data_IF_438128498447
#
_entry.id   IF_438128498447
#
_cell.length_a   1.000
_cell.length_b   1.000
_cell.length_c   1.000
_cell.angle_alpha   90.00
_cell.angle_beta   90.00
_cell.angle_gamma   90.00
#
_symmetry.space_group_name_H-M   'P 1'
#
loop_
_entity.id
_entity.type
_entity.pdbx_description
1 polymer ?
#
# COMPACT_ATOMS: atom_id res chain seq x y z
N UNK A 1 -36.91 18.15 5.14
CA UNK A 1 -36.83 16.11 4.78
C UNK A 1 -36.44 15.66 3.68
N UNK A 2 -35.02 15.47 3.95
CA UNK A 2 -34.09 15.00 2.92
C UNK A 2 -35.02 13.47 2.76
N UNK A 3 -35.03 13.04 1.76
CA UNK A 3 -35.23 11.92 0.93
C UNK A 3 -33.51 11.30 0.73
N UNK A 4 -33.67 10.33 1.43
CA UNK A 4 -32.36 9.65 1.26
C UNK A 4 -32.67 8.69 0.13
N UNK A 5 -32.15 8.50 -1.25
CA UNK A 5 -32.22 7.82 -2.41
C UNK A 5 -31.47 6.41 -2.26
N UNK A 6 -32.21 5.28 -1.54
CA UNK A 6 -31.58 4.42 -1.59
C UNK A 6 -31.07 3.76 -2.75
N UNK A 7 -29.68 4.54 -3.62
CA UNK A 7 -29.52 3.40 -4.43
C UNK A 7 -28.64 2.57 -4.31
N UNK A 8 -29.34 1.22 -4.50
CA UNK A 8 -28.94 0.17 -5.00
C UNK A 8 -28.39 -0.29 -6.29
N UNK A 9 -27.22 -0.07 -5.93
CA UNK A 9 -26.06 -0.35 -7.17
C UNK A 9 -26.23 -1.48 -7.46
N UNK A 10 -26.86 -2.42 -7.95
CA UNK A 10 -26.65 -3.73 -8.47
C UNK A 10 -25.84 -3.71 -9.72
N UNK A 11 -24.31 -3.42 -9.50
CA UNK A 11 -23.55 -3.87 -10.55
C UNK A 11 -23.66 -5.42 -10.84
N UNK A 12 -24.43 -5.69 -11.46
CA UNK A 12 -24.29 -6.73 -12.67
C UNK A 12 -22.80 -6.82 -13.12
N UNK A 13 -21.38 -7.57 -12.52
CA UNK A 13 -20.21 -7.62 -12.91
C UNK A 13 -20.70 -9.37 -13.80
N UNK A 14 -21.43 -9.26 -15.12
CA UNK A 14 -21.10 -9.98 -15.92
C UNK A 14 -19.88 -9.88 -15.91
N UNK A 15 -19.57 -10.08 -15.15
CA UNK A 15 -17.18 -10.92 -15.47
C UNK A 15 -17.95 -12.25 -16.48
N UNK A 16 -17.48 -12.29 -17.42
CA UNK A 16 -16.64 -13.50 -18.41
C UNK A 16 -15.93 -13.76 -17.88
N UNK A 17 -15.99 -14.97 -16.68
CA UNK A 17 -15.41 -15.25 -16.41
C UNK A 17 -14.48 -16.55 -17.70
N UNK A 18 -13.90 -16.08 -18.34
CA UNK A 18 -13.31 -16.92 -19.29
C UNK A 18 -11.49 -16.36 -18.15
N UNK A 19 -11.31 -17.69 -17.67
CA UNK A 19 -10.31 -18.12 -16.53
C UNK A 19 -9.06 -17.47 -16.89
N UNK A 20 -8.86 -16.51 -16.07
CA UNK A 20 -7.50 -16.11 -15.93
C UNK A 20 -6.47 -17.26 -15.77
N UNK A 21 -5.47 -17.28 -16.41
CA UNK A 21 -4.38 -18.58 -16.24
C UNK A 21 -3.79 -18.42 -15.08
N UNK A 22 -4.04 -19.56 -14.36
CA UNK A 22 -3.01 -19.58 -12.86
C UNK A 22 -1.61 -19.11 -12.92
N UNK A 23 -0.72 -18.63 -13.97
CA UNK A 23 0.29 -18.14 -14.08
C UNK A 23 0.84 -17.47 -12.97
N UNK A 24 1.70 -17.52 -12.39
CA UNK A 24 2.43 -16.17 -11.04
C UNK A 24 1.92 -15.67 -10.38
N UNK A 25 1.17 -16.97 -9.56
CA UNK A 25 1.11 -17.19 -7.66
C UNK A 25 2.55 -17.49 -7.78
N UNK A 26 3.80 -16.83 -7.42
CA UNK A 26 5.04 -17.25 -7.15
C UNK A 26 4.93 -17.93 -5.46
N UNK A 27 5.30 -19.34 -5.33
CA UNK A 27 5.71 -19.98 -4.64
C UNK A 27 5.03 -19.59 -3.55
N UNK A 28 3.57 -19.46 -2.57
CA UNK A 28 3.82 -19.62 -0.89
C UNK A 28 4.58 -20.59 -0.30
N UNK A 29 5.18 -20.19 -0.03
CA UNK A 29 6.40 -20.86 1.24
C UNK A 29 5.23 -21.27 2.11
N UNK A 30 5.19 -22.44 2.30
CA UNK A 30 4.23 -22.57 3.35
C UNK A 30 4.36 -22.34 4.58
N UNK A 31 3.28 -21.16 4.99
CA UNK A 31 3.53 -20.63 6.51
C UNK A 31 3.12 -20.99 7.63
N UNK A 32 4.92 -21.66 8.18
CA UNK A 32 4.45 -22.93 9.87
C UNK A 32 4.35 -21.67 10.96
N UNK A 33 3.52 -20.36 10.47
CA UNK A 33 3.33 -19.99 11.68
C UNK A 33 2.61 -20.45 13.31
N UNK A 34 1.83 -21.81 12.31
CA UNK A 34 0.63 -22.55 13.29
C UNK A 34 1.28 -23.48 13.83
N UNK A 35 3.11 -23.78 13.61
CA UNK A 35 3.31 -24.91 14.18
C UNK A 35 3.53 -24.71 15.90
N UNK A 36 3.08 -25.85 16.37
CA UNK A 36 3.34 -26.14 17.71
C UNK A 36 4.84 -26.37 18.07
N UNK A 37 4.96 -25.39 19.45
CA UNK A 37 5.93 -24.83 19.95
C UNK A 37 6.04 -25.07 21.18
N UNK A 38 7.18 -26.07 21.82
CA UNK A 38 7.38 -26.24 23.24
C UNK A 38 7.49 -24.75 24.18
N UNK A 39 6.72 -24.43 24.59
CA UNK A 39 6.77 -22.97 25.81
C UNK A 39 7.10 -23.19 26.94
N UNK A 40 8.59 -23.05 27.52
CA UNK A 40 8.86 -22.92 28.24
C UNK A 40 8.25 -22.64 29.62
N UNK A 41 7.34 -23.16 30.59
CA UNK A 41 6.65 -22.42 31.41
C UNK A 41 7.43 -22.27 33.13
N UNK A 42 8.69 -22.12 32.64
CA UNK A 42 9.72 -22.06 33.78
C UNK A 42 9.04 -20.90 34.55
N UNK A 43 8.31 -21.29 35.85
CA UNK A 43 7.56 -20.70 37.00
C UNK A 43 7.37 -19.25 36.91
N UNK A 44 8.31 -18.54 36.77
CA UNK A 44 8.37 -16.92 36.23
C UNK A 44 7.34 -16.31 35.53
N UNK A 45 6.00 -15.66 35.96
CA UNK A 45 5.21 -14.98 35.49
C UNK A 45 5.76 -13.84 34.03
N UNK A 46 5.52 -13.93 33.12
CA UNK A 46 6.87 -12.02 31.79
C UNK A 46 5.80 -11.27 33.16
N UNK A 47 7.26 -10.30 32.97
CA UNK A 47 6.78 -8.85 33.47
C UNK A 47 7.21 -7.77 31.96
N UNK A 48 6.98 -6.75 32.27
CA UNK A 48 7.22 -5.55 31.93
C UNK A 48 8.90 -5.80 32.01
N UNK A 49 9.50 -5.95 31.44
CA UNK A 49 10.80 -5.21 30.80
C UNK A 49 11.90 -6.58 30.79
N UNK A 50 11.13 -7.66 30.75
CA UNK A 50 11.74 -8.77 30.77
C UNK A 50 12.32 -8.59 29.13
N UNK A 51 13.47 -10.09 29.67
CA UNK A 51 14.28 -9.58 28.34
C UNK A 51 14.24 -11.61 27.81
N UNK A 52 13.50 -12.34 26.93
CA UNK A 52 12.82 -13.02 26.65
C UNK A 52 14.24 -13.79 25.97
N UNK A 53 14.97 -15.05 25.99
CA UNK A 53 15.79 -15.68 25.63
C UNK A 53 15.71 -17.14 25.42
N UNK A 54 14.06 -17.32 25.48
CA UNK A 54 13.29 -18.58 25.21
C UNK A 54 12.10 -18.66 24.37
N UNK A 55 11.39 -19.43 23.71
CA UNK A 55 10.06 -19.24 23.91
C UNK A 55 9.34 -19.16 24.88
N UNK A 56 8.04 -18.09 24.52
CA UNK A 56 7.63 -17.83 25.34
C UNK A 56 5.82 -17.35 25.17
N UNK A 57 4.99 -17.74 26.38
CA UNK A 57 3.47 -17.14 26.23
C UNK A 57 3.58 -16.76 27.30
N UNK A 58 2.60 -15.43 26.84
CA UNK A 58 1.77 -14.59 28.00
C UNK A 58 0.45 -15.29 28.53
N UNK A 59 0.47 -15.60 29.82
CA UNK A 59 -0.60 -16.11 30.39
C UNK A 59 -1.75 -14.95 30.88
N UNK A 60 -1.27 -13.64 30.86
CA UNK A 60 -1.96 -12.58 31.51
C UNK A 60 -2.07 -11.06 30.27
N UNK A 61 -2.16 -9.76 31.16
CA UNK A 61 -2.15 -8.71 29.71
C UNK A 61 -0.99 -8.04 31.10
N UNK A 62 -0.32 -7.56 30.14
CA UNK A 62 1.04 -6.51 30.67
C UNK A 62 0.55 -5.22 30.63
N UNK A 63 0.66 -4.54 31.75
CA UNK A 63 0.64 -3.20 31.76
C UNK A 63 1.59 -2.33 32.27
N UNK A 64 2.58 -1.92 31.48
CA UNK A 64 3.98 -1.73 31.13
C UNK A 64 3.97 -0.08 31.45
N UNK A 65 4.36 0.58 33.13
CA UNK A 65 4.70 1.96 32.92
C UNK A 65 6.15 2.45 32.44
N UNK A 66 6.09 3.62 31.84
CA UNK A 66 7.46 4.29 31.65
C UNK A 66 8.53 3.40 30.75
N UNK A 67 8.18 2.51 29.61
CA UNK A 67 9.11 1.34 29.41
C UNK A 67 10.24 2.27 28.54
N UNK A 68 11.03 2.56 29.60
CA UNK A 68 12.76 2.98 29.40
C UNK A 68 13.28 1.41 29.65
N UNK A 69 13.94 0.79 28.47
CA UNK A 69 13.76 1.20 26.62
C UNK A 69 12.59 0.62 26.39
N UNK A 70 11.95 -0.47 26.85
CA UNK A 70 11.40 -1.88 25.68
C UNK A 70 9.91 -1.97 27.10
N UNK A 71 8.72 -2.63 26.45
CA UNK A 71 8.21 -3.50 27.14
C UNK A 71 8.04 -4.99 27.22
N UNK A 72 8.65 -5.72 26.50
CA UNK A 72 9.27 -6.80 26.04
C UNK A 72 10.33 -6.84 24.88
N UNK A 73 11.89 -7.58 25.35
CA UNK A 73 12.79 -7.86 24.74
C UNK A 73 12.86 -8.96 24.14
N UNK A 74 13.08 -9.64 23.12
CA UNK A 74 13.07 -10.58 22.25
C UNK A 74 14.71 -10.60 22.01
N UNK A 75 15.77 -11.49 23.10
CA UNK A 75 17.56 -11.32 22.79
C UNK A 75 17.64 -12.79 22.68
N UNK A 76 17.03 -14.02 21.58
CA UNK A 76 17.22 -15.29 21.33
C UNK A 76 16.76 -15.13 19.92
N UNK A 77 17.92 -15.99 18.92
CA UNK A 77 17.16 -16.56 17.22
C UNK A 77 16.34 -17.68 17.76
N UNK A 78 15.22 -17.80 16.64
CA UNK A 78 14.18 -18.46 16.70
C UNK A 78 13.35 -18.55 17.52
N UNK A 79 13.37 -17.55 18.49
CA UNK A 79 12.31 -17.29 19.58
C UNK A 79 10.61 -17.47 18.85
N UNK A 80 9.88 -17.63 19.68
CA UNK A 80 8.48 -17.73 19.56
C UNK A 80 8.09 -16.91 20.21
N UNK A 81 7.44 -15.40 20.13
CA UNK A 81 6.57 -14.81 21.55
C UNK A 81 5.26 -15.17 21.30
N UNK A 82 4.90 -15.77 21.84
CA UNK A 82 3.42 -15.68 21.62
C UNK A 82 2.14 -15.16 22.70
N UNK A 83 1.27 -14.11 22.25
CA UNK A 83 0.76 -12.93 22.96
C UNK A 83 -0.22 -13.82 23.73
N UNK A 84 -0.76 -15.39 23.04
CA UNK A 84 -1.66 -16.21 23.92
C UNK A 84 -2.78 -15.58 23.71
N UNK A 85 -3.40 -14.34 23.01
CA UNK A 85 -4.55 -13.65 23.11
C UNK A 85 -4.25 -12.42 24.35
N UNK A 86 -3.45 -12.21 24.59
CA UNK A 86 -3.15 -11.01 25.60
C UNK A 86 -2.77 -9.85 25.13
N UNK A 87 -2.66 -8.64 26.14
CA UNK A 87 -2.02 -7.13 25.56
C UNK A 87 -1.09 -6.62 26.41
N UNK A 88 -0.09 -6.79 25.00
CA UNK A 88 0.86 -5.36 26.16
C UNK A 88 0.73 -4.10 25.87
N UNK A 89 0.58 -3.55 27.34
CA UNK A 89 0.18 -2.01 26.56
C UNK A 89 0.65 -0.88 27.64
N UNK A 90 1.36 -0.01 26.86
CA UNK A 90 1.61 1.13 27.90
C UNK A 90 1.10 1.94 28.51
N UNK A 91 1.27 2.18 29.85
CA UNK A 91 0.63 3.06 30.77
C UNK A 91 1.10 3.97 31.11
N UNK A 92 0.34 5.26 31.96
CA UNK A 92 0.73 6.27 31.92
C UNK A 92 1.24 7.18 30.80
N UNK A 93 1.71 8.55 30.74
CA UNK A 93 2.20 9.66 30.02
C UNK A 93 1.99 9.21 28.54
N UNK A 94 1.75 10.25 27.39
CA UNK A 94 2.68 9.83 25.94
C UNK A 94 4.13 9.58 26.30
N UNK A 95 4.78 8.72 25.64
CA UNK A 95 5.99 8.73 24.98
C UNK A 95 6.48 8.44 23.90
N UNK A 96 6.82 9.12 22.72
CA UNK A 96 6.93 8.90 21.76
C UNK A 96 7.95 8.01 21.27
N UNK A 97 9.07 7.95 22.46
CA UNK A 97 10.33 6.60 22.33
C UNK A 97 10.08 5.47 23.46
N UNK A 98 8.88 5.47 23.62
CA UNK A 98 8.82 3.66 23.95
C UNK A 98 8.69 2.62 23.33
N UNK A 99 9.18 1.48 23.76
CA UNK A 99 9.23 0.42 22.37
C UNK A 99 8.10 -0.57 23.49
N UNK A 100 7.12 -1.15 22.59
CA UNK A 100 6.12 -2.46 22.78
C UNK A 100 7.62 -3.50 23.10
N UNK A 101 7.43 -4.08 22.18
CA UNK A 101 8.39 -5.12 22.18
C UNK A 101 9.53 -5.11 20.91
N UNK A 102 11.11 -5.30 21.49
CA UNK A 102 11.93 -4.93 20.97
C UNK A 102 12.51 -6.40 20.30
N UNK A 103 13.11 -6.29 18.88
CA UNK A 103 13.53 -7.85 18.86
C UNK A 103 14.71 -7.46 18.17
N UNK A 104 16.04 -8.22 18.54
CA UNK A 104 17.28 -8.26 18.13
C UNK A 104 17.90 -9.16 17.40
N UNK A 105 16.89 -10.39 17.68
CA UNK A 105 17.71 -11.45 16.51
C UNK A 105 16.30 -12.35 15.62
N UNK A 106 16.52 -12.94 14.96
CA UNK A 106 15.36 -13.35 13.64
C UNK A 106 14.41 -14.56 14.77
N UNK A 107 13.04 -13.96 14.56
CA UNK A 107 12.28 -14.39 15.53
C UNK A 107 10.88 -14.08 15.15
N UNK A 108 9.61 -14.53 15.81
CA UNK A 108 8.09 -14.60 15.68
C UNK A 108 7.05 -14.18 16.91
N UNK A 109 6.69 -13.15 16.48
CA UNK A 109 5.83 -12.74 17.74
C UNK A 109 4.68 -13.02 16.92
N UNK A 110 3.20 -13.48 17.99
CA UNK A 110 2.00 -13.80 17.32
C UNK A 110 0.70 -13.67 18.26
N UNK A 111 -0.37 -13.78 17.64
CA UNK A 111 -1.71 -14.12 18.75
C UNK A 111 -1.76 -12.79 19.73
N UNK A 112 -2.16 -11.67 19.71
CA UNK A 112 -2.62 -10.73 20.82
C UNK A 112 -2.25 -9.57 20.27
N UNK A 113 -2.37 -8.74 21.56
CA UNK A 113 -2.34 -6.81 21.35
C UNK A 113 -1.31 -6.25 21.76
N UNK A 114 -0.41 -5.15 21.07
CA UNK A 114 0.31 -4.73 20.99
C UNK A 114 0.01 -3.01 21.11
N UNK A 115 -0.20 -2.19 22.12
CA UNK A 115 -0.86 -1.36 22.23
C UNK A 115 -0.18 0.19 23.17
N UNK A 116 -0.10 1.54 21.94
CA UNK A 116 -0.13 2.72 22.91
C UNK A 116 1.03 2.99 22.94
N UNK A 117 2.11 2.32 22.01
CA UNK A 117 3.53 2.68 22.27
C UNK A 117 4.17 4.12 21.32
N UNK A 118 5.03 4.31 21.39
CA UNK A 118 5.81 5.17 20.05
C UNK A 118 6.37 4.45 19.32
N UNK A 119 6.86 2.64 19.48
CA UNK A 119 6.92 1.94 18.51
C UNK A 119 6.34 0.57 19.29
N UNK A 120 5.61 0.54 18.66
CA UNK A 120 4.79 -1.00 18.70
C UNK A 120 5.48 -2.17 18.43
N UNK A 121 5.98 -2.90 17.62
CA UNK A 121 7.07 -3.63 17.57
C UNK A 121 8.31 -3.06 16.62
N UNK A 122 9.89 -2.99 17.09
CA UNK A 122 10.89 -2.63 16.54
C UNK A 122 12.17 -3.41 16.57
N UNK A 123 12.50 -3.16 15.49
CA UNK A 123 13.85 -3.74 15.62
C UNK A 123 15.28 -2.80 15.92
N UNK A 124 15.80 -2.84 17.16
CA UNK A 124 16.43 -1.47 17.57
C UNK A 124 17.36 -1.62 16.74
N UNK A 125 18.39 -0.48 16.88
CA UNK A 125 20.28 -0.57 16.05
C UNK A 125 21.07 -2.00 16.49
N UNK A 126 20.75 -2.32 17.58
CA UNK A 126 21.61 -3.51 17.64
C UNK A 126 21.00 -4.33 17.48
N UNK A 127 20.26 -4.70 16.80
CA UNK A 127 19.27 -5.58 15.96
C UNK A 127 19.89 -6.36 15.23
N UNK A 128 20.19 -7.74 14.56
CA UNK A 128 20.82 -8.67 13.94
C UNK A 128 19.38 -9.03 13.26
N UNK A 129 18.36 -9.00 13.25
CA UNK A 129 17.33 -9.79 13.04
C UNK A 129 16.97 -9.60 11.16
N UNK A 130 17.44 -10.28 10.76
CA UNK A 130 17.41 -10.76 9.50
C UNK A 130 15.82 -10.78 9.19
N UNK A 131 15.13 -11.74 9.78
CA UNK A 131 13.92 -12.39 9.51
C UNK A 131 12.85 -11.93 10.70
N UNK A 132 11.84 -11.24 10.64
CA UNK A 132 10.71 -11.12 11.61
C UNK A 132 9.42 -11.62 11.21
N UNK A 133 8.95 -12.26 11.54
CA UNK A 133 7.43 -13.01 11.67
C UNK A 133 6.18 -12.30 12.45
N UNK A 134 5.33 -11.35 12.31
CA UNK A 134 4.37 -11.03 12.84
C UNK A 134 3.04 -11.67 12.24
N UNK A 135 2.13 -12.26 12.95
CA UNK A 135 0.94 -13.35 12.72
C UNK A 135 0.04 -13.02 13.72
N UNK A 136 -1.47 -12.86 13.45
CA UNK A 136 -2.60 -12.40 14.46
C UNK A 136 -2.14 -11.39 15.43
N UNK A 137 -1.40 -10.68 15.04
CA UNK A 137 -1.38 -9.24 15.94
C UNK A 137 -2.44 -8.39 15.79
N UNK A 138 -2.75 -8.00 16.75
CA UNK A 138 -3.54 -6.47 16.71
C UNK A 138 -2.54 -5.43 17.16
N UNK A 139 -1.93 -4.74 16.41
CA UNK A 139 -1.20 -3.38 16.77
C UNK A 139 -1.86 -1.71 16.62
N UNK A 140 -2.26 -1.42 17.77
CA UNK A 140 -3.22 -0.64 18.14
C UNK A 140 -2.66 0.67 18.73
N UNK A 141 -3.05 2.07 18.20
CA UNK A 141 -2.74 3.42 18.67
C UNK A 141 -1.37 3.45 18.95
N UNK A 142 -0.66 3.03 18.09
CA UNK A 142 1.55 3.35 17.97
C UNK A 142 1.55 4.50 17.49
N UNK A 143 2.76 5.23 17.97
CA UNK A 143 3.43 6.12 16.77
C UNK A 143 3.10 5.15 15.22
N UNK A 144 4.66 4.43 16.12
CA UNK A 144 4.73 3.12 14.70
C UNK A 144 4.26 2.05 15.40
N UNK A 145 3.78 1.52 14.41
CA UNK A 145 2.74 -0.12 14.63
C UNK A 145 4.09 -1.07 14.64
N UNK A 146 5.05 -1.06 13.21
CA UNK A 146 6.08 -1.92 13.07
C UNK A 146 7.46 -0.68 12.61
N UNK A 147 8.28 -0.69 13.52
CA UNK A 147 9.77 -0.28 12.88
C UNK A 147 10.66 -0.26 13.15
N UNK A 148 11.09 -0.22 11.56
CA UNK A 148 12.50 -0.96 11.35
C UNK A 148 13.77 0.26 11.27
N UNK A 149 14.87 -0.39 12.36
CA UNK A 149 15.97 0.04 12.04
C UNK A 149 17.15 -0.39 11.57
N UNK A 150 17.17 -1.29 11.37
CA UNK A 150 18.11 -2.40 10.93
C UNK A 150 18.21 -3.17 9.17
N UNK A 151 18.68 -3.83 8.67
CA UNK A 151 18.26 -4.79 7.34
C UNK A 151 17.33 -5.87 7.89
N UNK A 152 16.20 -6.25 7.80
CA UNK A 152 15.17 -7.42 8.26
C UNK A 152 14.06 -7.23 7.13
N UNK A 153 13.96 -8.18 7.03
CA UNK A 153 12.89 -8.69 6.57
C UNK A 153 11.47 -9.34 7.00
N UNK A 154 10.47 -8.57 6.67
CA UNK A 154 9.11 -8.97 7.42
C UNK A 154 8.24 -9.46 6.91
N UNK A 155 7.90 -10.50 7.80
CA UNK A 155 6.54 -11.50 6.81
C UNK A 155 5.44 -11.08 7.77
N UNK A 156 4.28 -10.37 7.42
CA UNK A 156 2.72 -9.93 8.45
C UNK A 156 1.59 -10.46 7.39
N UNK A 157 1.17 -11.23 8.65
CA UNK A 157 0.41 -11.87 8.12
C UNK A 157 -1.37 -11.97 9.45
N UNK A 158 -2.26 -11.58 8.81
CA UNK A 158 -3.67 -12.15 9.38
C UNK A 158 -3.45 -10.22 11.15
N UNK A 159 -2.66 -9.67 10.83
CA UNK A 159 -2.39 -8.51 11.55
C UNK A 159 -3.83 -7.75 11.49
N UNK A 160 -4.01 -6.86 12.12
CA UNK A 160 -4.98 -5.56 12.34
C UNK A 160 -3.90 -4.47 13.30
N UNK A 161 -3.44 -3.73 11.63
CA UNK A 161 -3.06 -1.95 12.57
C UNK A 161 -4.01 -1.13 12.41
N UNK A 162 -4.38 -0.68 13.31
CA UNK A 162 -5.54 0.28 13.72
C UNK A 162 -5.07 1.21 14.30
N UNK A 163 -5.48 2.87 14.03
CA UNK A 163 -5.08 4.20 14.86
C UNK A 163 -3.40 4.53 15.07
N UNK A 164 -2.52 4.10 14.16
CA UNK A 164 -0.95 3.85 14.32
C UNK A 164 -0.68 5.79 13.80
N UNK A 165 0.02 6.28 13.80
CA UNK A 165 0.46 7.17 13.29
C UNK A 165 1.44 6.79 12.00
N UNK A 166 1.76 5.68 11.92
CA UNK A 166 2.52 4.93 10.94
C UNK A 166 1.89 3.29 11.09
N UNK A 167 1.66 2.75 10.38
CA UNK A 167 1.49 1.36 9.96
C UNK A 167 3.05 0.45 10.11
N UNK A 168 3.08 0.71 8.83
CA UNK A 168 4.69 0.62 8.59
C UNK A 168 5.42 1.48 8.57
N UNK A 169 6.64 1.34 9.15
CA UNK A 169 7.65 2.89 9.58
C UNK A 169 9.02 1.89 9.23
N UNK A 170 9.48 2.53 9.06
CA UNK A 170 11.13 2.97 9.16
C UNK A 170 11.94 3.96 9.52
N UNK A 171 13.53 3.67 9.80
CA UNK A 171 14.77 4.78 10.12
C UNK A 171 15.47 5.09 8.84
N UNK A 172 14.62 6.20 8.36
CA UNK A 172 15.37 7.13 7.23
C UNK A 172 16.39 6.92 7.17
N UNK A 173 16.80 6.46 5.63
CA UNK A 173 18.14 6.69 4.53
C UNK A 173 18.81 5.47 5.82
N UNK A 174 18.21 4.84 6.47
CA UNK A 174 19.54 4.33 7.16
C UNK A 174 18.69 2.42 7.47
N UNK A 175 17.81 2.38 7.31
CA UNK A 175 17.15 0.75 7.04
C UNK A 175 16.62 0.65 5.74
N UNK A 176 17.26 -0.95 5.72
CA UNK A 176 16.67 -1.43 4.47
C UNK A 176 16.04 -2.75 4.43
N UNK A 177 15.25 -3.51 3.21
CA UNK A 177 15.01 -4.32 3.79
C UNK A 177 13.37 -5.13 2.29
N UNK A 178 12.65 -6.25 3.19
CA UNK A 178 11.25 -5.82 2.75
C UNK A 178 10.18 -6.36 3.91
N UNK A 179 9.03 -5.63 3.41
CA UNK A 179 7.64 -6.15 4.10
C UNK A 179 6.72 -6.54 3.51
N UNK A 180 6.56 -8.02 3.80
CA UNK A 180 5.85 -9.29 2.43
C UNK A 180 4.61 -8.87 3.51
N UNK A 181 3.04 -8.35 3.02
CA UNK A 181 2.07 -8.53 4.03
C UNK A 181 0.89 -9.01 3.03
N UNK A 182 0.35 -9.96 3.75
CA UNK A 182 -1.17 -10.68 3.91
C UNK A 182 -1.96 -10.90 4.28
N UNK A 183 -3.16 -10.76 3.62
CA UNK A 183 -4.15 -11.37 4.48
C UNK A 183 -4.82 -10.10 5.69
N UNK A 184 -4.16 -8.62 5.58
CA UNK A 184 -3.67 -7.77 6.99
C UNK A 184 -5.21 -6.81 6.68
N UNK A 185 -5.51 -6.14 7.62
CA UNK A 185 -6.20 -4.96 7.56
C UNK A 185 -5.36 -3.83 8.02
N UNK A 186 -5.36 -2.34 7.76
CA UNK A 186 -4.94 -1.24 7.80
C UNK A 186 -6.20 -0.33 7.72
N UNK A 187 -6.35 0.39 9.40
CA UNK A 187 -7.24 1.08 9.14
C UNK A 187 -6.93 2.36 10.14
N UNK A 188 -7.87 4.02 9.94
CA UNK A 188 -7.72 5.05 10.89
C UNK A 188 -6.18 5.14 10.92
N UNK A 189 -5.51 4.60 10.48
CA UNK A 189 -3.78 5.17 10.45
C UNK A 189 -3.42 6.49 9.32
N UNK A 190 -2.88 7.13 10.26
CA UNK A 190 -2.12 8.72 9.67
C UNK A 190 -1.29 7.61 7.90
N UNK A 191 -0.68 7.10 8.72
CA UNK A 191 0.10 6.54 6.76
C UNK A 191 0.14 4.67 7.43
N UNK A 192 -0.32 4.34 6.46
CA UNK A 192 -0.36 2.64 6.89
C UNK A 192 0.68 2.37 6.33
N UNK A 193 1.64 2.78 5.60
CA UNK A 193 3.13 1.59 5.34
C UNK A 193 3.89 3.00 4.27
N UNK A 194 5.23 2.90 4.72
CA UNK A 194 6.37 3.67 4.63
C UNK A 194 7.15 2.89 3.56
N UNK A 195 7.74 2.67 2.19
CA UNK A 195 8.13 1.96 1.57
C UNK A 195 9.51 2.78 1.33
N UNK A 196 10.52 3.45 2.31
CA UNK A 196 11.61 3.88 2.21
C UNK A 196 13.16 3.01 2.03
N UNK A 197 13.46 3.12 1.18
CA UNK A 197 14.21 1.98 1.01
C UNK A 197 13.65 0.48 1.02
N UNK A 198 12.67 0.12 1.02
CA UNK A 198 12.15 -1.16 1.20
C UNK A 198 11.35 -1.53 -0.01
N UNK A 199 11.15 -3.00 -0.44
CA UNK A 199 10.74 -3.81 -1.36
C UNK A 199 9.13 -4.11 -0.20
N UNK A 200 7.80 -3.89 -0.62
CA UNK A 200 7.04 -4.17 -0.11
C UNK A 200 6.23 -4.86 -1.19
N UNK A 201 5.31 -6.17 -0.72
CA UNK A 201 4.49 -6.96 -1.34
C UNK A 201 3.36 -6.62 -0.65
N UNK A 202 2.28 -6.54 -1.17
CA UNK A 202 0.98 -6.90 -0.20
C UNK A 202 -0.16 -7.64 -0.80
N UNK A 203 -0.61 -8.60 -0.30
CA UNK A 203 -1.21 -9.69 -1.09
C UNK A 203 -2.43 -9.85 -0.09
N UNK A 204 -3.76 -9.92 -0.86
CA UNK A 204 -5.23 -9.75 -0.19
C UNK A 204 -5.49 -9.22 0.88
N UNK A 205 -5.00 -8.00 0.92
CA UNK A 205 -5.48 -6.59 2.50
C UNK A 205 -5.82 -6.23 1.90
N UNK A 206 -6.59 -5.35 2.98
CA UNK A 206 -7.30 -4.24 3.10
C UNK A 206 -6.81 -3.07 3.66
N UNK A 207 -6.82 -2.23 2.86
CA UNK A 207 -6.70 -0.68 3.02
C UNK A 207 -8.12 0.46 3.35
N UNK A 208 -8.83 1.10 4.88
CA UNK A 208 -9.62 1.51 4.73
C UNK A 208 -9.67 2.55 6.13
N UNK A 209 -10.10 3.62 5.33
CA UNK A 209 -9.97 5.23 6.64
C UNK A 209 -8.83 5.23 6.95
N UNK A 210 -7.77 5.07 6.13
CA UNK A 210 -6.69 5.70 6.38
C UNK A 210 -6.50 7.33 5.67
N UNK A 211 -5.44 8.10 6.18
CA UNK A 211 -5.72 9.19 6.02
C UNK A 211 -4.90 8.71 4.55
N UNK A 212 -3.30 8.56 4.54
CA UNK A 212 -2.90 8.12 3.31
C UNK A 212 -2.74 6.39 3.67
N UNK A 213 -2.55 5.60 2.47
CA UNK A 213 -2.30 4.27 2.34
C UNK A 213 -0.34 3.97 2.13
N UNK A 214 0.12 4.54 1.21
CA UNK A 214 1.78 4.56 0.69
C UNK A 214 1.80 5.87 0.79
N UNK A 215 2.91 5.54 1.62
CA UNK A 215 4.40 6.93 1.24
C UNK A 215 5.26 6.01 0.59
N UNK A 216 6.08 6.49 -0.54
CA UNK A 216 6.67 5.90 -1.69
C UNK A 216 7.81 6.53 -1.42
N UNK A 217 9.03 6.05 -0.80
CA UNK A 217 10.62 7.19 -1.35
C UNK A 217 12.01 5.84 -1.48
N UNK A 218 12.04 6.10 -2.59
CA UNK A 218 12.66 5.19 -3.05
C UNK A 218 12.96 3.33 -2.82
N UNK A 219 11.06 3.35 -3.15
CA UNK A 219 11.03 1.47 -2.56
C UNK A 219 10.47 1.05 -3.64
N UNK A 220 9.87 -0.22 -3.55
CA UNK A 220 9.39 -0.96 -4.70
C UNK A 220 8.30 -1.47 -4.27
N UNK A 221 7.65 -1.70 -4.66
CA UNK A 221 5.83 -1.59 -4.11
C UNK A 221 4.87 -2.34 -5.16
N UNK A 222 4.24 -3.20 -4.68
CA UNK A 222 3.60 -4.14 -5.15
C UNK A 222 2.20 -4.24 -4.32
N UNK A 223 1.06 -4.09 -4.86
CA UNK A 223 -0.05 -4.64 -4.38
C UNK A 223 -0.89 -5.72 -5.07
N UNK A 224 -1.28 -6.77 -4.90
CA UNK A 224 -2.11 -8.03 -5.57
C UNK A 224 -3.42 -8.36 -4.64
N UNK A 225 -4.57 -8.67 -5.66
CA UNK A 225 -5.57 -8.72 -4.89
C UNK A 225 -6.39 -8.04 -3.59
N UNK A 226 -6.24 -7.06 -3.64
CA UNK A 226 -6.10 -5.93 -2.76
C UNK A 226 -7.19 -4.94 -2.75
N UNK A 227 -7.77 -4.71 -1.42
CA UNK A 227 -8.55 -3.30 -1.59
C UNK A 227 -7.98 -1.90 -0.92
N UNK A 228 -8.35 -1.21 -1.52
CA UNK A 228 -8.01 0.24 -0.82
C UNK A 228 -8.65 1.35 -1.07
N UNK A 229 -9.63 1.40 -0.23
CA UNK A 229 -11.00 1.55 -0.17
C UNK A 229 -11.69 2.87 1.35
N UNK A 230 -11.95 4.17 0.58
CA UNK A 230 -12.41 4.78 1.94
C UNK A 230 -11.14 5.54 2.18
N UNK A 231 -9.85 5.98 1.90
CA UNK A 231 -8.84 6.25 2.64
C UNK A 231 -8.55 7.88 2.06
N UNK A 232 -8.41 8.93 2.37
CA UNK A 232 -8.30 10.39 2.04
C UNK A 232 -7.22 10.04 1.16
N UNK A 233 -6.08 9.69 0.72
CA UNK A 233 -5.34 9.49 -0.69
C UNK A 233 -4.78 7.56 -0.20
N UNK A 234 -4.78 7.31 -1.55
CA UNK A 234 -3.98 6.21 -1.75
C UNK A 234 -2.47 6.00 -1.60
N UNK A 235 -1.47 7.02 -2.55
CA UNK A 235 -0.19 6.97 -2.07
C UNK A 235 0.45 8.39 -1.95
N UNK A 236 1.31 9.02 -1.37
CA UNK A 236 2.03 10.20 -1.36
C UNK A 236 3.50 9.41 -2.39
N UNK A 237 3.43 10.30 -3.17
CA UNK A 237 4.94 10.16 -3.74
C UNK A 237 5.55 11.41 -3.41
N UNK A 238 6.57 11.94 -3.78
CA UNK A 238 7.38 12.99 -3.60
C UNK A 238 8.71 12.92 -4.47
N UNK A 239 8.99 13.80 -5.69
CA UNK A 239 10.19 13.78 -6.60
C UNK A 239 10.90 14.39 -5.66
N UNK A 240 12.00 14.04 -5.93
CA UNK A 240 13.67 14.61 -5.81
C UNK A 240 13.84 14.55 -7.07
N UNK A 241 14.19 15.76 -7.06
CA UNK A 241 14.97 15.53 -8.79
C UNK A 241 16.57 16.05 -8.77
N UNK A 242 16.83 14.44 -9.62
CA UNK A 242 18.52 14.59 -9.29
C UNK A 242 19.22 13.83 -7.77
N UNK A 243 17.52 13.11 -7.38
CA UNK A 243 18.28 12.75 -5.51
C UNK A 243 17.34 11.15 -5.72
N UNK A 244 17.73 9.90 -4.67
CA UNK A 244 17.79 9.51 -4.65
C UNK A 244 16.29 8.75 -4.16
N UNK A 245 15.55 9.62 -3.69
CA UNK A 245 14.65 9.49 -3.16
C UNK A 245 12.82 9.05 -4.08
N UNK A 246 12.79 9.76 -4.62
CA UNK A 246 11.80 9.19 -6.25
C UNK A 246 11.45 7.71 -5.89
N UNK A 247 10.21 7.35 -5.95
CA UNK A 247 9.91 6.29 -6.10
C UNK A 247 10.11 4.76 -7.41
N UNK A 248 10.50 3.94 -7.14
CA UNK A 248 11.46 2.96 -8.02
C UNK A 248 10.23 2.59 -8.34
N UNK A 249 9.52 1.57 -8.38
CA UNK A 249 8.14 1.05 -8.73
C UNK A 249 6.69 0.90 -8.02
N UNK A 250 6.13 1.41 -8.37
CA UNK A 250 4.70 0.77 -8.18
C UNK A 250 3.66 -0.07 -8.97
N UNK A 251 3.35 -0.97 -8.43
CA UNK A 251 2.72 -2.01 -9.49
C UNK A 251 0.87 -2.69 -8.33
N UNK A 252 0.19 -2.36 -9.12
CA UNK A 252 -1.01 -2.65 -8.87
C UNK A 252 -1.69 -4.27 -9.84
N UNK A 253 -2.17 -5.46 -9.34
CA UNK A 253 -2.95 -6.30 -9.83
C UNK A 253 -4.54 -6.64 -9.45
N UNK A 254 -4.89 -7.19 -10.31
CA UNK A 254 -6.52 -7.74 -9.91
C UNK A 254 -6.91 -6.78 -8.65
N UNK A 255 -6.52 -5.57 -8.17
CA UNK A 255 -6.69 -4.89 -6.98
C UNK A 255 -7.55 -4.10 -7.13
N UNK A 256 -8.78 -3.53 -6.16
CA UNK A 256 -9.91 -2.56 -6.12
C UNK A 256 -9.18 -1.63 -5.46
N UNK A 257 -9.44 -0.07 -6.30
CA UNK A 257 -9.35 1.03 -5.63
C UNK A 257 -10.46 2.23 -6.04
N UNK A 258 -11.08 1.98 -4.84
CA UNK A 258 -12.37 2.56 -4.98
C UNK A 258 -12.69 3.97 -3.54
N UNK A 259 -13.60 4.85 -3.90
CA UNK A 259 -14.49 5.35 -3.10
C UNK A 259 -13.09 6.39 -2.06
N UNK A 260 -12.40 6.46 -2.76
CA UNK A 260 -11.32 7.34 -2.04
C UNK A 260 -11.62 8.82 -2.17
N UNK A 261 -11.02 9.57 -1.22
CA UNK A 261 -10.93 10.96 -1.21
C UNK A 261 -10.18 11.52 -2.86
N UNK A 262 -9.21 11.26 -2.47
CA UNK A 262 -7.86 11.22 -3.79
C UNK A 262 -7.25 9.81 -3.59
N UNK A 263 -6.47 10.32 -5.07
CA UNK A 263 -5.45 8.81 -5.33
C UNK A 263 -4.14 9.37 -4.60
N UNK A 264 -3.69 10.81 -4.96
CA UNK A 264 -2.82 11.29 -4.21
C UNK A 264 -3.59 12.65 -2.96
N UNK A 265 -2.34 12.88 -2.52
CA UNK A 265 -3.09 14.20 -1.13
C UNK A 265 -3.76 15.45 -1.44
N UNK A 266 -4.59 15.87 -1.35
CA UNK A 266 -4.67 17.16 -1.63
C UNK A 266 -3.32 18.11 -1.25
N UNK A 267 -3.25 19.20 -2.78
CA UNK A 267 -1.69 19.73 -2.39
C UNK A 267 -1.31 20.89 -1.50
N UNK A 268 -0.58 20.98 -0.66
CA UNK A 268 0.28 21.69 -0.19
C UNK A 268 1.57 21.77 0.10
N UNK A 269 2.06 22.60 -0.73
CA UNK A 269 2.27 23.30 -2.03
C UNK A 269 2.18 22.31 -3.30
N UNK A 270 1.37 22.71 -3.96
CA UNK A 270 1.72 21.85 -5.24
C UNK A 270 3.17 21.64 -5.98
N UNK A 271 3.52 20.85 -6.04
CA UNK A 271 2.61 19.36 -7.09
C UNK A 271 2.24 18.65 -6.51
N UNK A 272 1.89 18.39 -4.94
CA UNK A 272 1.75 16.53 -4.43
C UNK A 272 0.48 15.74 -4.87
N UNK A 273 -0.37 16.37 -5.97
CA UNK A 273 -1.31 15.76 -6.85
C UNK A 273 -1.08 14.43 -7.88
N UNK A 274 0.12 14.39 -8.16
CA UNK A 274 0.83 13.68 -9.25
C UNK A 274 1.89 12.51 -8.38
N UNK A 275 1.52 11.31 -9.04
CA UNK A 275 2.44 10.40 -8.52
C UNK A 275 3.78 10.29 -9.38
N UNK A 276 5.10 10.90 -8.94
CA UNK A 276 6.16 10.88 -9.56
C UNK A 276 7.46 9.53 -9.27
N UNK A 277 7.46 8.72 -10.22
CA UNK A 277 8.04 6.86 -10.01
C UNK A 277 8.75 6.96 -11.16
N UNK A 278 9.82 5.86 -10.95
CA UNK A 278 10.58 5.80 -12.25
C UNK A 278 9.65 4.82 -13.65
N UNK A 279 8.72 3.69 -12.51
CA UNK A 279 8.00 2.69 -13.33
C UNK A 279 6.54 2.44 -12.63
N UNK A 280 5.56 2.55 -13.35
CA UNK A 280 4.01 2.56 -12.95
C UNK A 280 3.52 1.18 -13.88
N UNK A 281 2.85 0.19 -12.87
CA UNK A 281 2.31 -0.97 -13.75
C UNK A 281 0.88 -0.80 -13.10
N UNK A 282 -0.28 -1.64 -14.38
CA UNK A 282 -1.63 -1.34 -13.54
C UNK A 282 -1.95 -2.55 -13.95
N UNK A 283 -2.50 -3.52 -13.73
CA UNK A 283 -3.12 -5.11 -14.72
C UNK A 283 -4.31 -5.64 -13.67
N UNK A 284 -5.23 -5.71 -14.65
CA UNK A 284 -6.73 -6.26 -14.66
C UNK A 284 -7.25 -5.46 -12.93
N UNK A 285 -7.10 -4.24 -12.93
CA UNK A 285 -7.28 -3.85 -11.67
C UNK A 285 -8.62 -2.69 -12.05
N UNK A 286 -9.28 -2.71 -10.95
CA UNK A 286 -10.89 -1.69 -10.79
C UNK A 286 -10.42 0.04 -9.77
N UNK A 287 -10.78 0.79 -10.64
CA UNK A 287 -10.64 2.04 -10.01
C UNK A 287 -11.92 3.01 -10.34
N UNK A 288 -12.80 2.80 -9.03
CA UNK A 288 -14.07 3.17 -8.76
C UNK A 288 -14.37 4.31 -7.58
N UNK A 289 -14.97 5.53 -8.33
CA UNK A 289 -15.67 6.30 -7.55
C UNK A 289 -14.87 7.11 -6.60
N UNK A 290 -13.94 7.54 -7.25
CA UNK A 290 -12.53 8.30 -6.48
C UNK A 290 -12.71 9.25 -6.65
N UNK A 291 -12.47 10.60 -5.61
CA UNK A 291 -12.84 11.83 -5.85
C UNK A 291 -11.88 12.65 -6.81
N UNK A 292 -11.12 11.98 -7.33
CA UNK A 292 -10.11 12.73 -8.32
C UNK A 292 -9.78 11.49 -8.85
N UNK A 293 -8.71 11.91 -10.97
CA UNK A 293 -8.54 11.06 -11.52
C UNK A 293 -7.14 10.68 -11.17
N UNK A 294 -6.68 9.56 -11.75
CA UNK A 294 -5.32 9.02 -11.29
C UNK A 294 -4.62 9.69 -12.19
N UNK A 295 -3.47 10.84 -11.92
CA UNK A 295 -2.47 11.26 -12.54
C UNK A 295 -0.98 10.90 -11.93
N UNK A 296 -0.86 10.31 -12.93
CA UNK A 296 0.95 9.41 -12.90
C UNK A 296 1.82 10.25 -13.96
N UNK A 297 3.09 10.11 -13.09
CA UNK A 297 4.07 10.97 -14.25
C UNK A 297 5.62 9.95 -13.82
N UNK A 298 5.28 8.29 -14.65
CA UNK A 298 6.88 8.14 -14.75
C UNK A 298 7.54 7.85 -15.95
N UNK A 299 8.70 7.52 -15.79
CA UNK A 299 9.24 7.08 -16.85
C UNK A 299 8.61 5.97 -17.89
N UNK A 300 8.47 4.86 -17.20
CA UNK A 300 7.76 3.72 -18.25
C UNK A 300 6.56 3.52 -17.19
N UNK A 301 5.80 3.06 -18.34
CA UNK A 301 4.23 2.80 -18.06
C UNK A 301 4.13 1.67 -18.69
N UNK A 302 3.23 0.27 -18.04
CA UNK A 302 2.35 -0.70 -18.38
C UNK A 302 1.51 -0.88 -17.63
N UNK A 303 0.45 -0.75 -18.33
CA UNK A 303 -1.72 -0.96 -17.93
C UNK A 303 -2.38 -1.53 -18.96
N UNK A 304 -2.70 -2.37 -18.26
CA UNK A 304 -3.58 -3.72 -18.92
C UNK A 304 -4.85 -4.18 -18.66
N UNK A 305 -5.83 -4.18 -18.75
CA UNK A 305 -6.88 -4.96 -18.92
C UNK A 305 -7.90 -3.90 -17.61
N UNK A 306 -7.29 -2.78 -17.23
CA UNK A 306 -8.04 -2.19 -16.13
C UNK A 306 -9.34 -1.14 -16.20
N UNK A 307 -9.79 -0.85 -15.77
CA UNK A 307 -11.54 0.13 -15.60
C UNK A 307 -11.55 1.06 -14.35
N UNK A 308 -11.45 2.40 -15.19
CA UNK A 308 -11.44 3.72 -14.64
C UNK A 308 -13.11 3.80 -14.79
N UNK A 309 -13.77 3.70 -13.76
CA UNK A 309 -15.68 3.90 -13.81
C UNK A 309 -15.63 5.22 -13.03
N UNK A 310 -16.38 6.21 -13.20
CA UNK A 310 -17.42 7.13 -12.06
C UNK A 310 -16.35 7.42 -11.70
N UNK A 311 -15.08 8.18 -11.77
CA UNK A 311 -14.04 8.90 -10.74
C UNK A 311 -14.29 10.30 -11.42
N UNK A 312 -13.51 10.99 -10.38
CA UNK A 312 -13.82 12.58 -11.21
C UNK A 312 -12.67 13.14 -12.10
N UNK A 313 -12.45 11.89 -12.71
CA UNK A 313 -11.09 11.72 -13.81
C UNK A 313 -10.90 10.29 -13.91
N UNK A 314 -10.52 10.24 -15.39
CA UNK A 314 -9.95 8.96 -15.62
C UNK A 314 -8.68 8.95 -15.19
N UNK A 315 -7.67 8.41 -16.56
CA UNK A 315 -6.17 8.84 -15.97
C UNK A 315 -5.58 9.95 -16.94
N UNK A 316 -4.32 10.23 -16.30
CA UNK A 316 -3.43 11.56 -16.72
C UNK A 316 -1.96 10.99 -16.55
N UNK A 317 -1.37 11.38 -18.29
CA UNK A 317 -0.14 10.79 -18.00
C UNK A 317 0.63 11.95 -18.27
N UNK A 318 2.05 12.33 -17.93
CA UNK A 318 3.05 13.28 -18.06
C UNK A 318 3.95 12.59 -17.45
N UNK A 319 5.08 13.51 -18.21
CA UNK A 319 7.12 13.23 -17.90
C UNK A 319 7.56 12.83 -16.54
N UNK A 320 8.03 12.76 -15.92
CA UNK A 320 8.94 12.52 -14.64
C UNK A 320 9.49 14.33 -14.76
N UNK A 321 9.06 14.98 -13.81
CA UNK A 321 9.86 15.99 -13.98
C UNK A 321 11.42 15.97 -13.47
N UNK A 322 12.15 16.07 -14.33
CA UNK A 322 14.09 15.76 -14.03
C UNK A 322 14.91 17.05 -14.95
N UNK A 323 16.12 17.24 -14.18
CA UNK A 323 16.74 18.34 -14.86
C UNK A 323 17.08 17.94 -16.65
N UNK A 324 17.34 16.77 -16.82
CA UNK A 324 16.95 16.37 -18.08
C UNK A 324 16.29 15.47 -18.40
N UNK A 325 14.97 15.61 -19.17
CA UNK A 325 13.76 15.25 -18.93
C UNK A 325 13.65 14.29 -19.70
N UNK A 326 12.70 12.69 -19.16
CA UNK A 326 12.62 12.02 -19.72
C UNK A 326 10.98 11.74 -20.54
N UNK A 327 11.39 11.51 -21.51
CA UNK A 327 9.51 11.48 -22.32
C UNK A 327 9.38 10.13 -21.26
N UNK A 328 8.05 10.37 -20.99
CA UNK A 328 7.28 9.03 -20.58
C UNK A 328 7.02 7.81 -22.06
N UNK A 329 7.62 6.76 -21.81
CA UNK A 329 6.88 5.92 -22.94
C UNK A 329 7.01 4.50 -22.14
N UNK A 330 6.53 3.23 -22.74
CA UNK A 330 5.36 2.66 -22.35
C UNK A 330 4.09 1.51 -23.42
N UNK A 331 3.09 1.35 -22.40
CA UNK A 331 1.77 0.49 -23.09
C UNK A 331 1.10 0.82 -22.34
N UNK A 332 -0.36 1.35 -23.23
CA UNK A 332 -1.83 1.53 -22.18
C UNK A 332 -2.48 0.30 -23.03
N UNK A 333 -2.61 -0.58 -22.76
CA UNK A 333 -3.79 -1.40 -23.38
C UNK A 333 -5.13 -1.52 -23.22
N UNK A 334 -6.12 -2.09 -23.59
CA UNK A 334 -7.03 -2.91 -23.79
C UNK A 334 -8.16 -2.50 -22.21
N UNK A 335 -7.44 -0.90 -21.72
CA UNK A 335 -8.51 -0.37 -20.64
C UNK A 335 -10.38 -0.05 -20.93
N UNK A 336 -10.39 0.22 -19.80
CA UNK A 336 -11.97 1.04 -20.04
C UNK A 336 -11.73 2.15 -19.14
N UNK A 337 -12.34 2.94 -19.57
CA UNK A 337 -12.38 4.64 -19.19
C UNK A 337 -14.50 4.79 -19.29
N UNK A 338 -15.09 4.54 -18.25
CA UNK A 338 -16.02 5.07 -18.15
C UNK A 338 -16.93 5.83 -17.50
N UNK A 339 -17.54 6.79 -17.82
CA UNK A 339 -18.44 7.82 -16.88
C UNK A 339 -17.69 8.49 -16.01
N UNK A 340 -16.25 8.98 -16.31
CA UNK A 340 -15.94 9.39 -15.59
C UNK A 340 -15.73 11.28 -15.70
N UNK A 341 -15.69 11.82 -14.82
CA UNK A 341 -15.97 13.55 -14.61
C UNK A 341 -14.62 14.35 -15.03
N UNK A 342 -14.13 13.86 -15.99
CA UNK A 342 -13.67 14.67 -17.12
C UNK A 342 -13.02 13.57 -17.95
N UNK A 343 -11.64 13.91 -18.41
CA UNK A 343 -10.78 13.07 -19.55
C UNK A 343 -10.63 11.75 -19.30
N UNK A 344 -11.16 10.29 -20.38
CA UNK A 344 -11.49 8.99 -20.08
C UNK A 344 -9.73 8.51 -19.78
N UNK A 345 -8.87 9.04 -21.00
CA UNK A 345 -7.38 9.36 -20.95
C UNK A 345 -6.79 10.22 -21.48
N UNK A 346 -6.12 10.82 -20.57
CA UNK A 346 -5.26 11.90 -21.07
C UNK A 346 -3.39 12.00 -21.01
N UNK A 347 -2.88 12.12 -22.82
CA UNK A 347 -1.42 12.46 -22.57
C UNK A 347 -0.93 13.47 -22.47
N UNK A 348 -0.33 13.96 -21.41
CA UNK A 348 0.41 15.48 -21.53
C UNK A 348 1.44 15.42 -22.48
N UNK A 349 1.66 16.63 -23.31
CA UNK A 349 3.06 16.37 -24.21
C UNK A 349 4.61 17.30 -23.57
N UNK A 350 5.98 15.91 -23.36
CA UNK A 350 5.72 15.40 -24.45
C UNK A 350 5.87 14.01 -24.38
N UNK A 351 4.84 13.53 -23.72
CA UNK A 351 4.80 12.11 -23.42
C UNK A 351 4.78 10.93 -24.52
N UNK A 352 5.41 10.22 -24.77
CA UNK A 352 4.70 9.39 -26.26
C UNK A 352 4.33 7.77 -25.76
N UNK A 353 3.67 7.49 -24.99
CA UNK A 353 3.37 6.25 -24.89
C UNK A 353 2.35 5.40 -25.98
N UNK A 354 2.12 4.36 -25.96
CA UNK A 354 1.63 3.37 -26.90
C UNK A 354 0.69 3.00 -26.52
N UNK A 355 -0.64 3.70 -27.23
CA UNK A 355 -2.06 3.24 -27.03
C UNK A 355 -2.78 2.05 -27.82
N UNK A 356 -3.40 0.81 -27.43
CA UNK A 356 -4.16 0.31 -28.26
C UNK A 356 -5.65 -0.80 -27.29
N UNK A 357 -6.24 -0.99 -28.38
CA UNK A 357 -7.34 -1.24 -27.73
C UNK A 357 -8.23 -0.37 -26.26
N UNK A 358 -7.93 0.14 -26.12
CA UNK A 358 -8.32 1.16 -25.07
C UNK A 358 -9.77 1.49 -25.10
N UNK A 359 -10.98 2.06 -24.40
CA UNK A 359 -12.32 2.02 -24.61
C UNK A 359 -12.33 3.10 -23.52
N UNK A 360 -13.17 4.45 -24.23
CA UNK A 360 -13.29 5.17 -23.06
C UNK A 360 -14.84 5.95 -23.70
N UNK A 361 -15.73 5.71 -22.57
CA UNK A 361 -17.44 6.07 -22.82
C UNK A 361 -18.02 7.18 -21.99
N UNK A 362 -19.08 7.65 -22.58
CA UNK A 362 -19.65 8.61 -21.38
C UNK A 362 -18.88 9.62 -20.68
N UNK A 363 -17.64 10.15 -21.08
CA UNK A 363 -16.76 10.85 -20.39
C UNK A 363 -17.25 12.39 -19.98
N UNK A 364 -17.46 13.49 -19.02
CA UNK A 364 -17.51 14.44 -19.18
C UNK A 364 -16.42 15.57 -20.19
N UNK A 365 -15.41 15.16 -20.24
CA UNK A 365 -14.47 15.67 -20.78
C UNK A 365 -13.89 14.57 -22.28
N UNK A 366 -12.71 14.58 -22.69
CA UNK A 366 -12.15 13.79 -23.87
C UNK A 366 -12.22 12.39 -23.65
N UNK A 367 -12.74 11.68 -24.14
CA UNK A 367 -12.33 10.33 -24.13
C UNK A 367 -11.40 9.14 -24.11
N UNK A 368 -10.47 9.72 -25.25
CA UNK A 368 -8.95 9.64 -25.42
C UNK A 368 -8.43 11.39 -25.79
N UNK A 369 -7.43 11.80 -25.24
CA UNK A 369 -6.67 13.32 -25.47
C UNK A 369 -5.18 12.79 -25.42
N UNK A 370 -4.86 12.46 -26.57
CA UNK A 370 -3.31 11.96 -26.63
C UNK A 370 -2.56 12.40 -27.71
N UNK A 371 -2.27 13.90 -28.40
CA UNK A 371 -1.43 14.44 -28.91
C UNK A 371 -0.34 13.86 -29.43
N UNK A 372 0.50 13.40 -28.60
CA UNK A 372 2.12 13.01 -28.99
C UNK A 372 1.92 11.48 -28.70
N UNK A 373 1.10 10.25 -28.59
CA UNK A 373 0.96 9.47 -28.01
C UNK A 373 1.13 8.19 -29.27
N UNK A 374 1.69 7.45 -29.52
CA UNK A 374 1.97 6.39 -31.08
C UNK A 374 0.57 5.46 -30.80
N UNK A 375 0.06 5.37 -31.85
CA UNK A 375 -1.15 4.97 -31.81
C UNK A 375 -1.44 3.52 -32.50
N UNK A 376 -1.29 2.62 -31.63
CA UNK A 376 -1.14 1.08 -32.15
C UNK A 376 -2.52 0.82 -32.09
N UNK A 377 -3.67 0.90 -32.48
CA UNK A 377 -4.59 0.91 -33.06
C UNK A 377 -5.51 0.40 -32.49
N UNK A 378 -7.31 0.41 -32.47
CA UNK A 378 -8.33 -0.55 -32.05
C UNK A 378 -8.86 0.11 -30.64
N UNK A 379 -8.38 1.68 -30.63
CA UNK A 379 -9.14 2.47 -29.52
C UNK A 379 -10.08 3.08 -29.70
N UNK A 380 -11.36 2.94 -28.88
CA UNK A 380 -12.77 3.37 -29.43
C UNK A 380 -12.75 4.55 -28.02
N UNK A 381 -13.09 5.59 -28.71
CA UNK A 381 -14.09 6.41 -27.73
C UNK A 381 -15.74 7.01 -28.73
N UNK A 382 -16.58 7.12 -27.35
CA UNK A 382 -18.34 7.35 -28.21
C UNK A 382 -18.64 8.44 -26.57
N UNK A 383 -19.80 9.44 -27.41
CA UNK A 383 -20.10 9.85 -26.54
C UNK A 383 -19.72 10.60 -25.18
N UNK A 384 -18.67 10.98 -25.39
CA UNK A 384 -17.65 12.05 -24.44
C UNK A 384 -18.08 13.58 -25.44
N UNK A 385 -18.15 14.29 -23.62
CA UNK A 385 -18.70 15.86 -24.23
C UNK A 385 -17.69 16.64 -24.59
N UNK A 386 -16.25 16.41 -24.34
CA UNK A 386 -15.46 17.18 -25.50
C UNK A 386 -15.09 16.82 -26.54
N UNK A 387 -15.23 15.36 -27.10
CA UNK A 387 -14.83 15.28 -28.10
C UNK A 387 -14.57 13.66 -27.85
N UNK A 388 -14.39 12.45 -29.01
CA UNK A 388 -13.90 11.03 -28.40
C UNK A 388 -12.30 10.75 -28.41
N UNK A 389 -11.83 11.62 -29.77
CA UNK A 389 -10.34 11.30 -29.94
C UNK A 389 -9.31 12.17 -30.48
N UNK A 390 -8.28 12.88 -29.71
CA UNK A 390 -7.28 13.31 -30.47
C UNK A 390 -6.21 12.86 -30.16
N UNK A 391 -5.20 13.70 -30.96
CA UNK A 391 -3.81 12.68 -31.29
C UNK A 391 -4.06 11.52 -31.93
N UNK A 392 -4.64 10.56 -31.70
CA UNK A 392 -4.81 9.05 -32.48
C UNK A 392 -6.12 8.83 -32.95
N UNK A 393 -6.30 7.44 -34.02
CA UNK A 393 -7.51 7.11 -34.77
C UNK A 393 -8.12 6.53 -33.92
N UNK A 394 -9.74 6.48 -33.61
CA UNK A 394 -10.75 5.77 -32.74
C UNK A 394 -11.11 4.89 -34.08
N UNK A 395 -11.41 3.21 -33.89
CA UNK A 395 -12.51 2.79 -34.64
C UNK A 395 -13.75 3.02 -34.77
N UNK A 396 -14.53 2.95 -35.75
CA UNK A 396 -16.32 3.52 -35.52
C UNK A 396 -16.48 1.70 -34.87
N UNK A 397 -17.42 1.85 -33.85
CA UNK A 397 -17.93 0.76 -32.80
C UNK A 397 -18.74 -0.30 -33.59
#
# INVERSE_FOLDING_TARGET
MRKTCDFLVALAMATTLAGAPAAQASDAVRFDAEAPVAFNLGGGGVQCGDTLTQHTKLTHDLNCPGTAPFALRIAGEGIVLDLGGHTVRRTGPANQNSEGIAVDFSSMVRNGTVQGFGFGVITPLSSIAANLRLHKLALLDNGDAVHNRVFTNFLITECRLSGNARGLSNEFASSFGSFDVRSSVFTHNGTAMTADFHQVDVLDSTFTSNENVLHCRNGIVRFRSSTLAWNASVALMQVDIGGPRTCGDLRFENSLIANNTAFAPAPAPAPASVWHLFRFSMINSLAVNNGAGLHVAPTNIYMDGNTFYDNAGGLTLSDLPHEIPFRLTGIVRGNQFLANDGDGLRVLAPSTPTLINNVALGNTGWGIHAPTAFNGGGNVARNNDAGDCFGIVCAPY
#
